data_IF_162994009925
#
_entry.id   IF_162994009925
#
_cell.length_a   1.000
_cell.length_b   1.000
_cell.length_c   1.000
_cell.angle_alpha   90.00
_cell.angle_beta   90.00
_cell.angle_gamma   90.00
#
_symmetry.space_group_name_H-M   'P 1'
#
loop_
_entity.id
_entity.type
_entity.pdbx_description
1 polymer ?
#
# COMPACT_ATOMS: atom_id res chain seq x y z
N UNK A 1 -4.78 13.08 -47.60
CA UNK A 1 -3.82 12.24 -46.34
C UNK A 1 -3.77 13.69 -45.27
N UNK A 2 -4.81 13.77 -44.10
CA UNK A 2 -5.20 14.98 -43.47
C UNK A 2 -4.50 14.65 -42.14
N UNK A 3 -3.76 15.00 -41.61
CA UNK A 3 -2.26 15.08 -40.75
C UNK A 3 -2.88 15.71 -39.49
N UNK A 4 -3.98 16.34 -39.58
CA UNK A 4 -4.38 17.08 -38.66
C UNK A 4 -5.34 16.45 -37.79
N UNK A 5 -4.91 15.86 -36.72
CA UNK A 5 -5.79 15.62 -35.21
C UNK A 5 -5.57 14.51 -34.78
N UNK A 6 -4.13 14.78 -34.13
CA UNK A 6 -3.78 13.62 -33.11
C UNK A 6 -3.69 14.23 -31.80
N UNK A 7 -4.82 14.13 -30.94
CA UNK A 7 -5.13 14.53 -29.80
C UNK A 7 -3.86 14.22 -29.27
N UNK A 8 -3.47 14.89 -28.46
CA UNK A 8 -1.93 14.35 -27.99
C UNK A 8 -2.61 14.15 -26.32
N UNK A 9 -2.23 13.08 -26.10
CA UNK A 9 -2.41 12.65 -24.84
C UNK A 9 -1.42 13.13 -23.69
N UNK A 10 -1.80 13.88 -22.67
CA UNK A 10 -1.85 14.64 -21.88
C UNK A 10 -0.23 13.84 -21.01
N UNK A 11 0.79 14.44 -19.90
CA UNK A 11 1.14 13.34 -19.54
C UNK A 11 1.01 13.16 -17.94
N UNK A 12 1.12 12.06 -17.93
CA UNK A 12 0.76 11.35 -16.25
C UNK A 12 1.50 12.21 -15.44
N UNK A 13 0.16 12.47 -14.40
CA UNK A 13 0.33 13.09 -13.33
C UNK A 13 1.12 12.23 -12.09
N UNK A 14 1.76 13.54 -11.28
CA UNK A 14 2.49 12.26 -10.09
C UNK A 14 1.70 12.07 -9.00
N UNK A 15 0.07 12.08 -9.15
CA UNK A 15 -0.82 12.04 -8.73
C UNK A 15 -1.13 10.22 -8.97
N UNK A 16 -1.19 10.14 -9.87
CA UNK A 16 -1.10 8.94 -10.50
C UNK A 16 -0.54 8.08 -10.44
N UNK A 17 0.42 8.05 -10.65
CA UNK A 17 2.10 7.82 -10.22
C UNK A 17 1.75 7.24 -8.73
N UNK A 18 1.39 8.19 -7.62
CA UNK A 18 1.28 7.70 -6.38
C UNK A 18 0.10 7.02 -5.93
N UNK A 19 -0.92 6.93 -6.78
CA UNK A 19 -2.01 6.22 -6.56
C UNK A 19 -1.72 4.66 -7.07
N UNK A 20 -0.74 4.87 -7.85
CA UNK A 20 -0.26 3.33 -8.43
C UNK A 20 1.15 2.88 -7.42
N UNK A 21 2.03 3.70 -6.46
CA UNK A 21 2.51 3.18 -5.56
C UNK A 21 2.25 2.86 -4.26
N UNK A 22 1.38 3.37 -4.10
CA UNK A 22 0.34 3.37 -3.19
C UNK A 22 -0.23 1.82 -2.56
N UNK A 23 -0.88 1.53 -3.74
CA UNK A 23 -0.85 0.05 -3.87
C UNK A 23 -0.35 -1.10 -4.09
N UNK A 24 0.85 -0.79 -5.26
CA UNK A 24 2.35 -1.64 -4.91
C UNK A 24 2.51 -1.68 -3.47
N UNK A 25 2.28 -0.61 -2.08
CA UNK A 25 3.19 -0.64 -1.27
C UNK A 25 2.13 -1.50 -0.08
N UNK A 26 0.68 -1.23 -0.45
CA UNK A 26 -0.44 -2.10 0.00
C UNK A 26 -0.03 -3.42 0.17
N UNK A 27 0.18 -3.98 -1.58
CA UNK A 27 0.61 -5.47 -1.76
C UNK A 27 1.24 -5.80 -0.44
N UNK A 28 2.44 -5.17 -0.77
CA UNK A 28 3.68 -5.48 -0.15
C UNK A 28 3.53 -5.61 1.38
N UNK A 29 2.45 -4.51 2.30
CA UNK A 29 2.27 -4.59 3.28
C UNK A 29 1.69 -5.94 3.71
N UNK A 30 0.23 -6.23 3.15
CA UNK A 30 -0.11 -7.39 3.32
C UNK A 30 0.64 -8.80 3.39
N UNK A 31 1.64 -8.73 1.99
CA UNK A 31 2.61 -9.83 2.56
C UNK A 31 3.30 -9.73 3.34
N UNK A 32 3.62 -8.76 3.92
CA UNK A 32 5.08 -9.26 5.43
C UNK A 32 3.92 -8.99 6.29
N UNK A 33 2.74 -9.12 6.23
CA UNK A 33 1.99 -9.18 7.35
C UNK A 33 1.00 -10.80 7.44
N UNK A 34 1.86 -11.57 6.49
CA UNK A 34 1.52 -13.11 6.48
C UNK A 34 0.03 -13.04 5.70
N UNK A 35 -0.23 -12.39 5.16
CA UNK A 35 -1.71 -12.37 4.78
C UNK A 35 -1.86 -12.29 3.26
N UNK A 36 -1.28 -12.82 2.59
CA UNK A 36 -0.48 -12.64 0.88
C UNK A 36 0.43 -13.22 0.72
N UNK A 37 0.58 -14.16 -0.19
CA UNK A 37 2.17 -14.74 -0.32
C UNK A 37 3.00 -13.40 -1.20
N UNK A 38 4.21 -13.64 -1.28
CA UNK A 38 5.19 -13.23 -1.70
C UNK A 38 5.53 -13.81 -3.04
N UNK A 39 4.94 -13.05 -4.27
CA UNK A 39 5.25 -13.24 -5.71
C UNK A 39 6.32 -13.81 -6.31
N UNK A 40 7.49 -13.50 -5.40
CA UNK A 40 8.45 -13.07 -5.69
C UNK A 40 9.70 -14.89 -5.65
N UNK A 41 8.90 -15.28 -4.76
CA UNK A 41 9.44 -16.16 -4.57
C UNK A 41 8.15 -17.19 -4.06
N UNK A 42 6.81 -17.31 -3.57
CA UNK A 42 6.03 -17.73 -3.12
C UNK A 42 5.73 -18.90 -1.99
N UNK A 43 6.51 -17.35 -1.14
CA UNK A 43 6.47 -17.94 0.36
C UNK A 43 5.21 -16.88 1.11
N UNK A 44 4.73 -17.37 2.23
CA UNK A 44 4.20 -17.09 3.22
C UNK A 44 4.64 -16.45 4.63
N UNK A 45 5.40 -15.67 4.80
CA UNK A 45 5.67 -14.96 5.82
C UNK A 45 6.07 -14.07 6.76
N UNK A 46 6.09 -14.14 8.10
CA UNK A 46 5.60 -12.80 8.13
C UNK A 46 7.16 -11.93 9.07
N UNK A 47 6.54 -11.07 8.63
CA UNK A 47 8.33 -9.49 8.86
C UNK A 47 7.29 -8.66 9.73
N UNK A 48 7.18 -8.63 10.50
CA UNK A 48 6.73 -7.50 11.52
C UNK A 48 7.72 -6.12 10.82
N UNK A 49 8.90 -5.67 10.93
CA UNK A 49 9.56 -4.82 10.43
C UNK A 49 9.35 -4.72 9.00
N UNK A 50 9.57 -5.29 8.39
CA UNK A 50 9.03 -4.59 6.65
C UNK A 50 7.83 -4.08 6.79
N UNK A 51 6.88 -4.96 7.46
CA UNK A 51 5.57 -4.96 7.18
C UNK A 51 5.10 -3.04 8.08
N UNK A 52 5.87 -2.99 8.85
CA UNK A 52 5.58 -1.85 9.51
C UNK A 52 6.28 -0.99 8.65
N UNK A 53 7.50 -0.74 8.33
CA UNK A 53 8.19 0.13 7.16
C UNK A 53 7.01 0.19 5.85
N UNK A 54 6.47 -0.95 5.43
CA UNK A 54 5.42 -0.52 4.31
C UNK A 54 4.44 0.69 4.68
N UNK A 55 3.87 0.45 5.81
CA UNK A 55 2.88 1.22 6.47
C UNK A 55 3.34 2.48 6.73
N UNK A 56 4.30 2.51 7.00
CA UNK A 56 4.86 4.11 7.30
C UNK A 56 5.03 4.91 6.45
N UNK A 57 5.53 3.86 5.19
CA UNK A 57 5.59 4.61 3.81
C UNK A 57 4.81 4.98 2.53
N UNK A 58 3.34 3.89 2.88
CA UNK A 58 2.46 4.20 2.28
C UNK A 58 1.72 5.28 2.71
N UNK A 59 1.73 5.40 4.74
CA UNK A 59 1.12 6.79 5.51
C UNK A 59 1.59 7.97 4.69
N UNK A 60 2.87 7.87 4.26
CA UNK A 60 3.93 9.19 4.28
C UNK A 60 3.09 9.77 2.84
N UNK A 61 3.34 8.86 1.86
CA UNK A 61 3.18 9.38 0.62
C UNK A 61 1.57 9.70 0.16
N UNK A 62 1.02 9.01 0.95
CA UNK A 62 -0.79 9.32 0.93
C UNK A 62 -1.08 10.81 1.71
N UNK A 63 -0.17 10.65 2.88
CA UNK A 63 -0.59 12.32 3.25
C UNK A 63 0.30 13.56 2.26
N UNK A 64 1.22 13.34 1.55
CA UNK A 64 1.73 14.34 0.54
C UNK A 64 0.48 14.62 -0.40
N UNK A 65 0.07 13.19 -0.76
CA UNK A 65 -0.97 13.40 -2.30
C UNK A 65 -2.39 13.51 -1.95
N UNK A 66 -2.59 13.46 -1.00
CA UNK A 66 -4.16 13.26 0.02
C UNK A 66 -4.95 14.27 -0.76
N UNK A 67 -4.64 15.58 -0.63
CA UNK A 67 -5.40 16.80 -1.11
C UNK A 67 -5.60 16.65 -2.67
N UNK A 68 -5.10 16.04 -3.47
CA UNK A 68 -4.92 16.14 -4.97
C UNK A 68 -5.86 15.22 -5.89
N UNK A 69 -6.41 14.04 -4.89
CA UNK A 69 -7.21 13.38 -4.93
C UNK A 69 -8.45 13.34 -4.81
N UNK A 70 -9.35 12.52 -5.51
CA UNK A 70 -10.29 12.60 -5.67
C UNK A 70 -11.03 12.23 -4.26
N UNK A 71 -12.31 12.95 -3.88
CA UNK A 71 -12.97 12.18 -2.70
C UNK A 71 -13.19 10.57 -2.57
N UNK A 72 -12.92 10.08 -3.52
CA UNK A 72 -13.50 8.40 -3.50
C UNK A 72 -12.11 7.60 -3.05
N UNK A 73 -11.02 8.24 -3.67
CA UNK A 73 -9.55 7.67 -4.15
C UNK A 73 -9.55 8.38 -2.56
N UNK A 74 -9.29 9.25 -1.90
CA UNK A 74 -8.70 9.17 -0.63
C UNK A 74 -9.27 8.54 0.46
N UNK A 75 -10.74 8.59 0.15
CA UNK A 75 -11.47 7.73 1.11
C UNK A 75 -10.90 6.07 1.17
N UNK A 76 -10.50 5.72 -0.21
CA UNK A 76 -10.11 4.48 -0.11
C UNK A 76 -8.84 4.34 0.70
N UNK A 77 -7.91 5.03 -0.25
CA UNK A 77 -6.66 4.78 0.62
C UNK A 77 -6.35 5.19 2.00
N UNK A 78 -7.43 5.82 2.89
CA UNK A 78 -7.84 6.31 3.99
C UNK A 78 -8.55 4.67 4.53
N UNK A 79 -9.49 4.26 4.43
CA UNK A 79 -9.56 2.86 4.93
C UNK A 79 -8.76 1.69 4.32
N UNK A 80 -7.80 1.96 3.58
CA UNK A 80 -6.76 0.90 3.87
C UNK A 80 -5.33 0.81 3.93
N UNK A 81 -5.33 2.20 4.83
CA UNK A 81 -4.40 2.38 5.27
C UNK A 81 -4.75 2.00 7.12
N UNK A 82 -5.94 2.29 7.15
CA UNK A 82 -6.96 1.96 8.60
C UNK A 82 -6.90 0.31 9.04
N UNK A 83 -7.11 -0.30 7.62
CA UNK A 83 -7.15 -2.12 7.77
C UNK A 83 -5.77 -2.45 7.79
N UNK A 84 -4.38 -1.99 7.54
CA UNK A 84 -3.22 -2.28 7.30
C UNK A 84 -2.57 -2.37 8.88
N UNK A 85 -3.26 -0.87 9.29
CA UNK A 85 -2.41 -0.37 10.66
C UNK A 85 -3.00 -1.45 11.81
N UNK A 86 -4.85 -2.13 11.57
CA UNK A 86 -5.28 -2.71 12.67
C UNK A 86 -5.00 -4.40 12.12
N UNK A 87 -4.52 -4.57 11.41
CA UNK A 87 -4.11 -5.86 11.18
C UNK A 87 -2.65 -6.16 11.62
N UNK A 88 -1.98 -5.04 11.60
CA UNK A 88 -0.33 -5.08 12.25
C UNK A 88 -0.39 -5.40 13.40
N UNK A 89 -1.03 -4.48 14.36
CA UNK A 89 -1.16 -3.89 15.76
C UNK A 89 -1.56 -6.04 16.21
N UNK A 90 -3.06 -6.69 15.45
CA UNK A 90 -3.99 -7.48 15.93
C UNK A 90 -2.16 -8.67 15.15
N UNK A 91 -1.23 -8.37 14.58
CA UNK A 91 -0.35 -9.55 13.86
C UNK A 91 0.58 -9.55 15.15
N UNK A 92 1.30 -8.10 15.73
CA UNK A 92 2.37 -8.03 16.65
C UNK A 92 1.97 -8.25 18.15
N UNK A 93 0.65 -8.15 18.51
CA UNK A 93 -0.30 -9.05 19.54
C UNK A 93 -0.23 -10.99 19.44
N UNK A 94 -0.26 -11.25 18.45
CA UNK A 94 -0.56 -12.75 18.58
C UNK A 94 1.00 -12.86 18.22
N UNK A 95 2.12 -12.33 17.72
CA UNK A 95 3.88 -13.44 17.76
C UNK A 95 4.12 -12.95 19.04
N UNK A 96 3.67 -11.74 19.56
CA UNK A 96 4.06 -11.56 21.12
C UNK A 96 3.81 -13.01 22.20
N UNK A 97 2.23 -12.79 21.86
CA UNK A 97 1.86 -14.23 23.00
C UNK A 97 2.40 -15.65 22.43
N UNK A 98 2.96 -15.86 21.51
CA UNK A 98 3.06 -16.68 20.82
C UNK A 98 4.70 -17.59 21.72
N UNK A 99 5.14 -16.09 21.50
CA UNK A 99 6.79 -15.86 22.03
C UNK A 99 6.96 -16.31 23.33
N UNK A 100 5.96 -15.97 24.26
CA UNK A 100 5.77 -15.86 26.19
C UNK A 100 5.52 -17.70 26.48
N UNK A 101 4.63 -18.46 24.85
CA UNK A 101 4.59 -19.47 25.41
C UNK A 101 6.00 -20.86 24.73
N UNK A 102 6.76 -20.25 24.12
CA UNK A 102 8.00 -20.93 23.90
C UNK A 102 8.90 -21.43 25.33
#
# INVERSE_FOLDING_TARGET
MNEKNQEKIPPQKITDLGYYFLNVIQAKAWQYLGLLVHPENGETLIDLKEARRAIDLFELIFENLKNDFPSSIKKEMEMHLTNLQLNYVEKVKKEEEQSEKK
#
